data_IF_067367966596
#
_entry.id   IF_067367966596
#
_cell.length_a   1.000
_cell.length_b   1.000
_cell.length_c   1.000
_cell.angle_alpha   90.00
_cell.angle_beta   90.00
_cell.angle_gamma   90.00
#
_symmetry.space_group_name_H-M   'P 1'
#
loop_
_entity.id
_entity.type
_entity.pdbx_description
1 polymer ?
#
# COMPACT_ATOMS: atom_id res chain seq x y z
N UNK A 1 -15.52 26.60 3.43
CA UNK A 1 -15.72 25.62 4.03
C UNK A 1 -16.96 25.27 3.39
N UNK A 2 -18.12 26.08 3.27
CA UNK A 2 -19.60 25.88 3.26
C UNK A 2 -19.77 25.17 1.98
N UNK A 3 -19.06 26.22 0.48
CA UNK A 3 -18.66 25.68 -0.53
C UNK A 3 -18.38 24.42 -1.25
N UNK A 4 -17.32 23.98 -0.52
CA UNK A 4 -16.76 22.81 -0.78
C UNK A 4 -17.47 21.25 -0.44
N UNK A 5 -18.38 21.79 0.41
CA UNK A 5 -19.34 20.66 0.68
C UNK A 5 -20.78 20.46 0.04
N UNK A 6 -21.19 21.39 -0.59
CA UNK A 6 -21.70 21.72 -1.15
C UNK A 6 -21.69 20.86 -2.83
N UNK A 7 -20.36 21.06 -3.54
CA UNK A 7 -19.91 20.49 -4.55
C UNK A 7 -19.61 19.02 -4.48
N UNK A 8 -19.21 19.12 -2.61
CA UNK A 8 -19.12 17.24 -2.74
C UNK A 8 -20.47 16.56 -2.51
N UNK A 9 -21.23 17.51 -2.57
CA UNK A 9 -23.03 16.61 -2.46
C UNK A 9 -23.68 16.61 -3.71
N UNK A 10 -23.16 17.71 -4.55
CA UNK A 10 -24.10 18.02 -5.77
C UNK A 10 -23.20 16.73 -6.93
N UNK A 11 -21.92 16.36 -6.46
CA UNK A 11 -21.07 15.53 -7.28
C UNK A 11 -21.45 14.04 -7.08
N UNK A 12 -21.27 13.44 -5.35
CA UNK A 12 -22.42 12.42 -4.77
C UNK A 12 -23.46 12.39 -5.29
N UNK A 13 -24.51 12.88 -5.62
CA UNK A 13 -26.29 12.47 -6.03
C UNK A 13 -25.73 12.66 -7.61
N UNK A 14 -24.80 13.19 -8.16
CA UNK A 14 -24.53 13.03 -9.99
C UNK A 14 -24.22 11.30 -10.31
N UNK A 15 -23.06 10.62 -8.89
CA UNK A 15 -22.65 9.74 -8.92
C UNK A 15 -23.96 8.21 -8.95
N UNK A 16 -24.90 9.02 -8.20
CA UNK A 16 -26.21 8.04 -7.47
C UNK A 16 -26.84 7.85 -8.53
N UNK A 17 -27.29 8.66 -9.72
CA UNK A 17 -28.18 8.86 -10.70
C UNK A 17 -27.31 7.78 -11.54
N UNK A 18 -26.21 7.40 -11.78
CA UNK A 18 -25.49 6.41 -12.40
C UNK A 18 -25.52 4.95 -12.21
N UNK A 19 -25.94 5.28 -10.90
CA UNK A 19 -25.79 3.61 -10.08
C UNK A 19 -26.99 3.01 -9.93
N UNK A 20 -26.84 1.29 -9.82
CA UNK A 20 -28.06 0.13 -9.70
C UNK A 20 -27.78 0.86 -8.09
N UNK A 21 -29.34 0.06 -7.24
CA UNK A 21 -29.16 -0.02 -5.86
C UNK A 21 -28.16 -0.83 -5.37
N UNK A 22 -27.80 -1.90 -5.44
CA UNK A 22 -26.69 -2.71 -5.58
C UNK A 22 -25.09 -1.90 -5.29
N UNK A 23 -24.74 -1.35 -6.16
CA UNK A 23 -23.99 -0.34 -6.45
C UNK A 23 -23.97 0.85 -5.46
N UNK A 24 -25.16 1.20 -5.17
CA UNK A 24 -25.04 2.33 -4.54
C UNK A 24 -24.72 1.89 -2.86
N UNK A 25 -25.03 0.43 -2.38
CA UNK A 25 -24.44 0.36 -1.15
C UNK A 25 -23.40 -0.15 -0.88
N UNK A 26 -22.34 -0.30 -2.61
CA UNK A 26 -21.15 -0.58 -2.32
C UNK A 26 -20.59 0.48 -3.00
N UNK A 27 -20.92 1.43 -3.04
CA UNK A 27 -19.55 2.47 -3.09
C UNK A 27 -19.78 3.36 -1.55
N UNK A 28 -20.98 3.21 -1.26
CA UNK A 28 -21.11 4.00 0.05
C UNK A 28 -19.99 3.16 1.13
N UNK A 29 -20.10 1.68 1.04
CA UNK A 29 -19.35 0.95 2.04
C UNK A 29 -17.68 1.53 1.33
N UNK A 30 -17.24 1.46 0.15
CA UNK A 30 -16.34 2.09 0.05
C UNK A 30 -15.96 3.40 0.26
N UNK A 31 -16.61 4.37 0.15
CA UNK A 31 -16.69 5.73 1.24
C UNK A 31 -16.37 5.63 2.52
N UNK A 32 -16.52 4.65 3.46
CA UNK A 32 -16.60 4.47 4.47
C UNK A 32 -14.65 4.10 4.37
N UNK A 33 -14.15 3.29 3.77
CA UNK A 33 -12.76 2.44 3.97
C UNK A 33 -11.83 3.60 3.65
N UNK A 34 -11.94 4.58 2.57
CA UNK A 34 -11.29 5.41 2.23
C UNK A 34 -11.15 7.21 3.15
N UNK A 35 -11.77 6.84 4.30
CA UNK A 35 -11.63 7.90 5.22
C UNK A 35 -10.00 7.72 5.87
N UNK A 36 -9.05 8.64 6.12
CA UNK A 36 -8.35 8.28 6.53
C UNK A 36 -8.50 7.99 8.17
N UNK A 37 -8.09 7.16 8.47
CA UNK A 37 -8.26 6.73 10.04
C UNK A 37 -7.43 7.17 10.98
N UNK A 38 -6.24 8.57 10.42
CA UNK A 38 -5.49 8.64 11.38
C UNK A 38 -4.36 8.33 12.43
N UNK A 39 -6.13 8.29 13.31
CA UNK A 39 -5.37 8.41 15.19
C UNK A 39 -5.49 6.70 15.41
N UNK A 40 -5.99 5.72 14.78
CA UNK A 40 -5.84 4.40 15.02
C UNK A 40 -4.45 4.05 15.06
N UNK A 41 -3.63 3.85 14.04
CA UNK A 41 -2.74 3.48 14.12
C UNK A 41 -1.30 3.57 14.27
N UNK A 42 -1.18 4.83 15.06
CA UNK A 42 -0.43 5.23 15.47
C UNK A 42 0.68 4.92 16.90
N UNK A 43 -1.20 4.65 17.62
CA UNK A 43 -0.78 3.75 19.10
C UNK A 43 -0.64 2.44 19.27
N UNK A 44 -0.73 1.58 18.43
CA UNK A 44 -0.75 0.04 18.52
C UNK A 44 0.91 0.05 17.99
N UNK A 45 1.58 0.49 17.81
CA UNK A 45 3.05 0.39 17.27
C UNK A 45 3.72 0.89 19.00
N UNK A 46 3.43 0.88 19.73
CA UNK A 46 3.90 1.48 20.81
C UNK A 46 4.77 0.24 22.55
N UNK A 47 4.45 -0.54 21.05
CA UNK A 47 4.71 -2.06 22.29
C UNK A 47 6.11 -2.78 22.23
N UNK A 48 7.13 -2.30 22.93
CA UNK A 48 8.34 -2.83 23.45
C UNK A 48 9.44 -2.59 22.36
N UNK A 49 9.05 -2.41 21.25
CA UNK A 49 10.45 -2.84 20.46
C UNK A 49 10.71 -1.13 19.21
N UNK A 50 9.65 -0.34 20.16
CA UNK A 50 9.55 1.16 19.66
C UNK A 50 10.16 1.82 19.29
N UNK A 51 11.88 1.57 18.67
CA UNK A 51 12.83 2.26 18.12
C UNK A 51 13.05 2.14 17.16
N UNK A 52 13.17 0.87 16.69
CA UNK A 52 13.53 0.44 15.12
C UNK A 52 11.86 0.47 14.22
N UNK A 53 10.61 0.41 14.88
CA UNK A 53 9.67 0.44 14.42
C UNK A 53 9.71 1.81 13.97
N UNK A 54 9.64 3.11 15.19
CA UNK A 54 9.15 4.11 14.25
C UNK A 54 9.97 4.62 12.68
N UNK A 55 11.09 4.16 12.69
CA UNK A 55 12.07 4.41 11.76
C UNK A 55 11.27 3.39 10.73
N UNK A 56 11.31 2.14 10.63
CA UNK A 56 10.77 1.10 9.10
C UNK A 56 9.16 1.62 9.02
N UNK A 57 8.24 2.69 9.90
CA UNK A 57 6.94 3.08 9.82
C UNK A 57 7.47 4.65 9.38
N UNK A 58 8.33 5.35 9.50
CA UNK A 58 8.27 6.45 8.97
C UNK A 58 8.12 6.45 7.05
N UNK A 59 7.84 7.74 7.11
CA UNK A 59 7.27 8.27 5.62
C UNK A 59 8.66 8.45 5.08
N UNK A 60 9.73 8.52 5.89
CA UNK A 60 11.25 8.58 5.00
C UNK A 60 11.63 7.33 4.26
N UNK A 61 11.64 6.17 5.09
CA UNK A 61 11.50 5.09 4.64
C UNK A 61 10.54 4.48 4.07
N UNK A 62 9.65 4.76 4.19
CA UNK A 62 8.53 4.26 2.95
C UNK A 62 8.56 4.78 1.84
N UNK A 63 9.12 6.24 1.51
CA UNK A 63 9.50 7.03 0.30
C UNK A 63 10.80 6.26 -0.45
N UNK A 64 12.08 6.05 0.59
CA UNK A 64 12.97 5.41 0.09
C UNK A 64 12.91 4.09 -0.28
N UNK A 65 11.95 3.10 0.07
CA UNK A 65 11.32 1.95 -0.49
C UNK A 65 10.29 2.23 -1.83
N UNK A 66 9.98 2.71 -1.74
CA UNK A 66 9.09 3.63 -3.28
C UNK A 66 10.35 3.59 -4.21
N UNK A 67 11.33 4.64 -4.22
CA UNK A 67 12.29 5.06 -4.84
C UNK A 67 12.93 3.54 -5.22
N UNK A 68 13.26 2.60 -4.69
CA UNK A 68 14.10 1.33 -5.02
C UNK A 68 12.89 0.26 -6.06
N UNK A 69 11.35 0.30 -5.12
CA UNK A 69 10.42 -0.36 -6.21
C UNK A 69 10.34 0.52 -7.88
N UNK A 70 10.97 1.71 -7.91
CA UNK A 70 11.06 2.60 -9.06
C UNK A 70 12.27 1.76 -9.78
N UNK A 71 13.50 1.89 -9.30
CA UNK A 71 14.32 1.71 -10.20
C UNK A 71 13.89 0.16 -10.07
N UNK A 72 13.63 -1.08 -9.39
CA UNK A 72 13.21 -2.22 -9.80
C UNK A 72 12.56 -2.47 -11.17
N UNK A 73 11.50 -1.77 -11.15
CA UNK A 73 10.93 -1.47 -12.62
C UNK A 73 11.53 -1.18 -13.49
N UNK A 74 12.40 -0.34 -13.62
CA UNK A 74 13.01 0.17 -14.38
C UNK A 74 14.27 -1.22 -14.80
N UNK A 75 14.67 -1.76 -13.94
CA UNK A 75 15.56 -3.16 -14.39
C UNK A 75 14.93 -3.99 -15.33
N UNK A 76 13.71 -4.37 -14.29
CA UNK A 76 12.80 -5.54 -14.92
C UNK A 76 12.54 -4.84 -16.47
N UNK A 77 12.36 -3.88 -17.05
CA UNK A 77 11.94 -3.07 -17.87
C UNK A 77 13.19 -2.92 -19.03
N UNK A 78 14.02 -3.15 -18.75
CA UNK A 78 15.48 -3.05 -19.65
C UNK A 78 15.38 -4.64 -19.88
N UNK A 79 14.84 -5.69 -19.28
CA UNK A 79 15.10 -6.83 -20.26
C UNK A 79 14.22 -7.25 -21.91
N UNK A 80 14.95 -7.61 -22.82
CA UNK A 80 14.79 -7.45 -24.16
C UNK A 80 15.24 -8.81 -24.75
N UNK A 81 14.17 -9.37 -25.36
CA UNK A 81 14.20 -11.15 -26.16
C UNK A 81 15.72 -10.56 -27.15
N UNK A 82 16.79 -11.29 -27.30
CA UNK A 82 17.63 -11.05 -27.46
C UNK A 82 19.08 -11.21 -26.79
N UNK A 83 19.48 -10.47 -25.75
CA UNK A 83 20.27 -10.41 -24.58
C UNK A 83 21.31 -11.09 -24.75
N UNK A 84 22.81 -10.79 -24.76
CA UNK A 84 23.93 -11.72 -24.42
C UNK A 84 23.77 -12.37 -22.58
N UNK A 85 24.16 -13.51 -22.91
CA UNK A 85 24.13 -14.30 -21.63
C UNK A 85 24.81 -13.60 -20.54
N UNK A 86 25.46 -12.72 -20.48
CA UNK A 86 26.04 -11.88 -19.21
C UNK A 86 25.69 -10.83 -18.97
N UNK A 87 24.70 -10.55 -19.85
CA UNK A 87 23.62 -9.35 -19.32
C UNK A 87 22.46 -9.52 -18.45
N UNK A 88 21.94 -10.69 -19.07
CA UNK A 88 21.09 -11.90 -18.34
C UNK A 88 21.17 -12.48 -16.86
N UNK A 89 22.17 -12.49 -16.49
CA UNK A 89 22.75 -13.31 -15.11
C UNK A 89 22.53 -11.80 -14.41
N UNK A 90 23.54 -10.78 -15.09
CA UNK A 90 23.57 -9.51 -14.00
C UNK A 90 22.19 -8.89 -13.80
N UNK A 91 21.35 -9.16 -14.83
CA UNK A 91 19.72 -8.35 -14.20
C UNK A 91 19.36 -9.58 -13.29
N UNK A 92 19.64 -10.90 -13.10
CA UNK A 92 18.40 -12.01 -12.71
C UNK A 92 19.75 -11.67 -11.04
N UNK A 93 20.83 -11.35 -11.02
CA UNK A 93 21.54 -11.00 -9.20
C UNK A 93 20.92 -9.75 -9.03
N UNK A 94 20.62 -8.71 -9.86
CA UNK A 94 20.00 -7.48 -9.58
C UNK A 94 18.29 -7.63 -9.28
N UNK A 95 17.64 -8.41 -9.89
CA UNK A 95 16.21 -9.08 -9.42
C UNK A 95 16.52 -9.92 -8.01
N UNK A 96 17.31 -10.45 -7.90
CA UNK A 96 17.43 -11.76 -6.05
C UNK A 96 17.95 -10.68 -5.09
N UNK A 97 18.78 -9.43 -5.84
CA UNK A 97 18.79 -8.62 -4.44
C UNK A 97 17.51 -7.58 -4.08
N UNK A 98 16.98 -6.84 -4.67
CA UNK A 98 16.25 -6.55 -4.58
C UNK A 98 14.98 -7.50 -3.93
N UNK A 99 14.75 -8.64 -4.18
CA UNK A 99 13.78 -9.66 -3.93
C UNK A 99 14.17 -9.79 -2.35
N UNK A 100 15.36 -9.97 -1.68
CA UNK A 100 15.95 -9.95 -0.79
C UNK A 100 15.45 -8.67 0.03
N UNK A 101 15.94 -7.35 -0.82
CA UNK A 101 15.80 -6.28 0.30
C UNK A 101 14.57 -5.74 1.26
N UNK A 102 13.45 -6.67 -0.12
CA UNK A 102 11.61 -6.45 -0.35
C UNK A 102 11.57 -7.47 1.02
N UNK A 103 12.05 -8.77 1.09
CA UNK A 103 12.21 -9.87 2.19
C UNK A 103 12.11 -9.30 3.48
N UNK A 104 13.22 -8.56 3.37
CA UNK A 104 13.80 -8.39 4.76
C UNK A 104 13.22 -6.83 5.12
N UNK A 105 12.72 -6.22 4.58
CA UNK A 105 11.80 -4.92 4.45
C UNK A 105 10.33 -5.57 5.24
N UNK A 106 9.86 -6.49 4.79
CA UNK A 106 8.88 -7.17 5.48
C UNK A 106 8.54 -7.77 6.45
N UNK A 107 10.09 -8.36 7.02
CA UNK A 107 10.17 -8.78 7.92
C UNK A 107 10.58 -7.95 8.78
N UNK A 108 10.91 -6.78 8.93
CA UNK A 108 11.24 -5.62 9.66
C UNK A 108 9.77 -5.43 10.05
N UNK A 109 8.93 -5.05 8.94
CA UNK A 109 7.71 -4.47 9.75
C UNK A 109 6.90 -5.53 10.45
N UNK A 110 7.05 -6.85 10.36
CA UNK A 110 6.44 -7.84 10.44
C UNK A 110 6.89 -7.62 12.27
N UNK A 111 8.29 -8.40 12.63
CA UNK A 111 8.99 -7.92 14.36
C UNK A 111 8.37 -6.77 14.89
N UNK A 112 8.57 -5.36 14.07
CA UNK A 112 8.16 -4.49 14.87
C UNK A 112 6.74 -4.13 15.22
N UNK A 113 5.69 -4.45 13.93
CA UNK A 113 4.13 -4.31 14.19
C UNK A 113 3.60 -5.62 15.15
N UNK A 114 3.97 -6.75 15.13
CA UNK A 114 3.23 -7.62 15.68
C UNK A 114 2.49 -8.45 14.95
N UNK A 115 2.03 -9.53 14.59
CA UNK A 115 1.57 -10.72 13.17
C UNK A 115 -0.13 -9.48 13.47
N UNK A 116 -0.79 -9.11 14.34
CA UNK A 116 -1.69 -8.48 14.65
C UNK A 116 -2.38 -7.14 13.64
N UNK A 117 -1.14 -6.00 13.85
CA UNK A 117 -1.10 -5.01 13.51
C UNK A 117 -0.68 -4.67 12.63
N UNK A 118 0.50 -5.88 11.55
CA UNK A 118 0.71 -5.95 10.08
C UNK A 118 -0.10 -6.04 9.85
N UNK A 119 -1.46 -7.22 9.41
CA UNK A 119 -2.22 -7.83 8.85
C UNK A 119 -3.57 -6.78 8.44
N UNK A 120 -3.86 -6.13 9.70
CA UNK A 120 -4.57 -5.73 9.81
C UNK A 120 -5.48 -4.51 8.44
N UNK A 121 -4.09 -3.78 8.30
CA UNK A 121 -4.67 -3.09 6.99
C UNK A 121 -5.25 -3.42 5.82
N UNK A 122 -4.69 -4.62 5.41
CA UNK A 122 -4.89 -4.84 4.55
C UNK A 122 -5.35 -6.25 4.35
N UNK A 123 -6.09 -6.61 5.81
CA UNK A 123 -7.08 -7.81 5.68
C UNK A 123 -8.57 -6.87 6.12
N UNK A 124 -8.31 -5.79 6.61
CA UNK A 124 -9.76 -5.00 6.48
C UNK A 124 -10.37 -4.54 4.75
N UNK A 125 -9.24 -4.14 4.39
CA UNK A 125 -9.32 -3.29 2.58
C UNK A 125 -9.30 -4.98 1.74
N UNK A 126 -8.90 -6.30 1.90
CA UNK A 126 -8.71 -6.96 1.50
C UNK A 126 -9.98 -8.22 1.41
N UNK A 127 -10.74 -8.16 2.80
CA UNK A 127 -11.98 -8.82 3.51
C UNK A 127 -13.06 -8.11 2.55
N UNK A 128 -13.58 -6.70 2.57
CA UNK A 128 -14.15 -6.24 1.43
C UNK A 128 -14.21 -6.24 -0.35
N UNK A 129 -12.83 -6.24 -0.44
CA UNK A 129 -12.44 -6.57 -2.03
C UNK A 129 -13.14 -7.92 -2.10
N UNK A 130 -12.65 -9.26 -1.67
CA UNK A 130 -12.73 -10.62 -1.36
C UNK A 130 -14.49 -10.99 -1.11
N UNK A 131 -15.10 -10.00 -0.43
CA UNK A 131 -16.73 -9.89 -0.18
C UNK A 131 -17.26 -9.50 -1.28
N UNK A 132 -16.93 -8.69 -2.31
CA UNK A 132 -17.36 -8.34 -3.69
C UNK A 132 -17.43 -9.29 -4.39
#
# INVERSE_FOLDING_TARGET
QYQAQRKKRAHRNRLRVLMTVKQRRWYKTMEHLLMPNEDKWRDVLLGSVAWWGRYVFSDAFGAFMAVLVTVHISVLSSFHLGQEEGTTEQQFRLHYLFTVIYFVEIALKWSSAGTKAFFRPASEKLCVILAL
#
